data_IF_137335525586
#
_entry.id   IF_137335525586
#
_cell.length_a   1.000
_cell.length_b   1.000
_cell.length_c   1.000
_cell.angle_alpha   90.00
_cell.angle_beta   90.00
_cell.angle_gamma   90.00
#
_symmetry.space_group_name_H-M   'P 1'
#
loop_
_entity.id
_entity.type
_entity.pdbx_description
1 polymer ?
#
# COMPACT_ATOMS: atom_id res chain seq x y z
N UNK A 1 -26.61 -14.42 4.30
CA UNK A 1 -26.08 -15.63 4.83
C UNK A 1 -25.21 -15.46 6.26
N UNK A 2 -25.92 -15.38 7.16
CA UNK A 2 -25.29 -15.77 8.77
C UNK A 2 -23.27 -16.10 8.65
N UNK A 3 -22.54 -14.94 9.28
CA UNK A 3 -21.56 -15.65 9.16
C UNK A 3 -21.56 -16.92 10.08
N UNK A 4 -20.66 -17.92 9.46
CA UNK A 4 -20.41 -18.55 10.51
C UNK A 4 -18.94 -18.42 11.69
N UNK A 5 -19.15 -17.70 12.35
CA UNK A 5 -17.99 -17.31 13.90
C UNK A 5 -17.47 -18.18 13.98
N UNK A 6 -17.78 -19.95 14.27
CA UNK A 6 -17.19 -20.86 14.75
C UNK A 6 -16.32 -21.40 13.80
N UNK A 7 -16.68 -21.09 12.80
CA UNK A 7 -15.91 -21.76 11.44
C UNK A 7 -14.46 -20.50 11.32
N UNK A 8 -14.73 -19.77 11.29
CA UNK A 8 -14.02 -18.35 10.93
C UNK A 8 -12.94 -18.53 12.18
N UNK A 9 -13.33 -18.41 13.20
CA UNK A 9 -12.18 -18.58 14.91
C UNK A 9 -11.63 -19.47 14.05
N UNK A 10 -11.36 -20.87 14.18
CA UNK A 10 -10.83 -21.83 13.90
C UNK A 10 -9.81 -21.42 12.85
N UNK A 11 -10.17 -20.67 12.15
CA UNK A 11 -8.92 -20.46 10.70
C UNK A 11 -7.77 -19.51 12.06
N UNK A 12 -7.79 -19.08 13.30
CA UNK A 12 -6.88 -18.37 13.79
C UNK A 12 -6.20 -18.72 14.93
N UNK A 13 -5.15 -19.70 14.45
CA UNK A 13 -4.82 -20.30 15.48
C UNK A 13 -4.16 -19.62 17.00
N UNK A 14 -4.06 -18.22 17.06
CA UNK A 14 -4.25 -17.36 18.42
C UNK A 14 -5.42 -18.21 19.55
N UNK A 15 -6.69 -18.33 18.71
CA UNK A 15 -7.41 -18.39 19.75
C UNK A 15 -7.47 -19.95 20.38
N UNK A 16 -6.19 -20.68 19.73
CA UNK A 16 -6.66 -21.62 20.09
C UNK A 16 -5.26 -22.06 21.60
N UNK A 17 -4.43 -20.85 21.71
CA UNK A 17 -3.64 -20.74 22.67
C UNK A 17 -4.64 -20.61 24.16
N UNK A 18 -4.28 -21.06 25.53
CA UNK A 18 -5.18 -21.24 26.50
C UNK A 18 -5.28 -19.63 27.26
N UNK A 19 -4.10 -18.81 26.99
CA UNK A 19 -4.85 -17.71 27.45
C UNK A 19 -5.73 -16.84 26.56
N UNK A 20 -6.09 -17.25 24.90
CA UNK A 20 -6.96 -16.38 23.96
C UNK A 20 -7.76 -17.24 23.93
N UNK A 21 -8.14 -18.52 24.23
CA UNK A 21 -9.34 -19.15 24.10
C UNK A 21 -10.48 -18.50 24.59
N UNK A 22 -10.91 -17.78 25.37
CA UNK A 22 -12.02 -17.00 25.44
C UNK A 22 -11.75 -15.37 25.18
N UNK A 23 -10.80 -14.78 24.80
CA UNK A 23 -10.76 -13.78 24.92
C UNK A 23 -11.66 -13.23 23.50
N UNK A 24 -11.83 -12.05 23.58
CA UNK A 24 -12.39 -11.25 22.11
C UNK A 24 -10.93 -10.31 21.97
N UNK A 25 -10.86 -10.32 20.60
CA UNK A 25 -9.74 -9.35 20.36
C UNK A 25 -10.26 -7.79 19.22
N UNK A 26 -9.96 -6.87 19.77
CA UNK A 26 -10.80 -5.58 19.20
C UNK A 26 -9.80 -4.77 18.88
N UNK A 27 -8.42 -4.81 18.50
CA UNK A 27 -7.09 -4.17 18.06
C UNK A 27 -6.46 -4.85 16.87
N UNK A 28 -7.76 -4.55 15.61
CA UNK A 28 -6.81 -5.39 14.75
C UNK A 28 -6.40 -3.68 13.37
N UNK A 29 -7.05 -2.50 14.20
CA UNK A 29 -6.51 -1.11 13.55
C UNK A 29 -4.89 -1.25 14.17
N UNK A 30 -4.33 -1.84 14.56
CA UNK A 30 -2.69 -2.38 14.93
C UNK A 30 -2.35 -3.25 14.33
N UNK A 31 -3.08 -3.92 14.12
CA UNK A 31 -2.75 -5.15 13.23
C UNK A 31 -3.57 -6.81 13.67
N UNK A 32 -3.79 -7.45 12.57
CA UNK A 32 -4.37 -8.44 12.67
C UNK A 32 -3.58 -9.76 13.27
N UNK A 33 -4.21 -11.22 13.89
CA UNK A 33 -3.80 -12.07 13.91
C UNK A 33 -3.60 -12.94 12.63
N UNK A 34 -2.42 -13.81 11.92
CA UNK A 34 -2.11 -14.23 11.04
C UNK A 34 -2.74 -15.68 11.28
N UNK A 35 -3.95 -15.87 10.04
CA UNK A 35 -4.45 -16.98 9.96
C UNK A 35 -3.96 -18.50 9.50
N UNK A 36 -4.39 -19.60 9.45
CA UNK A 36 -3.90 -20.69 9.45
C UNK A 36 -3.34 -21.04 8.18
N UNK A 37 -3.86 -20.90 7.09
CA UNK A 37 -3.38 -20.91 5.72
C UNK A 37 -2.32 -20.08 5.42
N UNK A 38 -1.80 -18.94 5.89
CA UNK A 38 -0.67 -18.27 5.94
C UNK A 38 0.28 -18.96 6.37
N UNK A 39 -0.02 -19.05 7.97
CA UNK A 39 1.05 -20.05 8.60
C UNK A 39 1.79 -21.34 8.10
N UNK A 40 0.84 -22.03 7.66
CA UNK A 40 0.76 -23.25 6.80
C UNK A 40 1.95 -22.78 5.97
N UNK A 41 1.67 -22.26 4.62
CA UNK A 41 2.68 -21.63 3.79
C UNK A 41 3.87 -21.03 4.15
N UNK A 42 4.00 -20.09 5.13
CA UNK A 42 5.03 -19.71 5.61
C UNK A 42 5.89 -20.71 6.05
N UNK A 43 5.99 -21.48 6.65
CA UNK A 43 6.36 -22.85 7.22
C UNK A 43 6.79 -23.97 6.16
N UNK A 44 6.07 -24.23 5.29
CA UNK A 44 6.06 -25.06 4.21
C UNK A 44 7.83 -23.79 3.58
N UNK A 45 7.38 -23.15 2.63
CA UNK A 45 7.98 -22.10 2.30
C UNK A 45 9.63 -22.11 2.96
N UNK A 46 9.39 -21.71 4.09
CA UNK A 46 11.00 -21.92 5.55
C UNK A 46 12.02 -23.17 5.37
N UNK A 47 10.75 -24.42 5.19
CA UNK A 47 11.09 -25.39 5.47
C UNK A 47 11.54 -25.86 4.06
N UNK A 48 11.24 -25.68 3.26
CA UNK A 48 11.80 -26.53 1.85
C UNK A 48 12.18 -25.40 0.55
N UNK A 49 11.98 -24.41 0.48
CA UNK A 49 12.41 -23.54 -0.80
C UNK A 49 12.50 -22.14 -0.34
N UNK A 50 13.02 -21.57 0.85
CA UNK A 50 13.93 -20.62 1.29
C UNK A 50 15.50 -20.49 0.82
N UNK A 51 15.41 -20.22 -0.57
CA UNK A 51 16.75 -20.17 -0.89
C UNK A 51 16.72 -19.10 -1.86
N UNK A 52 17.54 -18.64 -2.47
CA UNK A 52 17.56 -17.33 -3.71
C UNK A 52 16.57 -18.04 -4.78
N UNK A 53 15.65 -17.39 -4.92
CA UNK A 53 14.87 -17.62 -6.19
C UNK A 53 15.41 -17.47 -7.57
N UNK A 54 14.45 -18.24 -8.31
CA UNK A 54 14.68 -18.31 -10.04
C UNK A 54 16.19 -18.05 -10.32
N UNK A 55 17.42 -19.14 -9.38
CA UNK A 55 18.12 -19.77 -9.94
C UNK A 55 17.96 -21.19 -10.70
N UNK A 56 18.75 -21.81 -11.09
CA UNK A 56 18.80 -22.94 -12.28
C UNK A 56 18.23 -24.30 -11.29
N UNK A 57 18.00 -24.24 -9.68
CA UNK A 57 17.96 -25.58 -9.75
C UNK A 57 16.68 -25.46 -8.90
N UNK A 58 16.13 -26.98 -8.57
CA UNK A 58 14.03 -27.29 -8.23
C UNK A 58 13.94 -26.12 -7.17
N UNK A 59 14.10 -26.10 -5.88
CA UNK A 59 13.75 -25.30 -4.90
C UNK A 59 14.19 -23.84 -5.10
N UNK A 60 14.87 -22.89 -5.85
CA UNK A 60 14.75 -21.90 -6.18
C UNK A 60 13.75 -22.15 -7.65
N UNK A 61 13.80 -22.39 -8.71
CA UNK A 61 12.62 -22.31 -9.86
C UNK A 61 11.65 -22.42 -8.53
N UNK A 62 11.27 -23.58 -7.87
CA UNK A 62 9.70 -23.34 -7.29
C UNK A 62 9.66 -22.32 -6.10
N UNK A 63 10.65 -21.85 -5.56
CA UNK A 63 10.62 -20.68 -4.88
C UNK A 63 10.31 -19.04 -5.28
N UNK A 64 10.68 -19.20 -7.16
CA UNK A 64 10.43 -17.86 -7.92
C UNK A 64 9.00 -18.15 -8.27
N UNK A 65 8.31 -19.80 -8.43
CA UNK A 65 7.22 -19.92 -8.77
C UNK A 65 5.74 -19.26 -7.96
N UNK A 66 6.21 -19.58 -6.75
CA UNK A 66 5.68 -19.30 -5.69
C UNK A 66 5.45 -17.14 -5.62
N UNK A 67 6.45 -16.76 -5.53
CA UNK A 67 6.50 -15.70 -5.77
C UNK A 67 5.91 -14.81 -6.76
N UNK A 68 5.85 -15.33 -8.15
CA UNK A 68 5.23 -15.05 -9.32
C UNK A 68 3.53 -15.37 -9.15
N UNK A 69 2.88 -16.73 -8.26
CA UNK A 69 1.84 -16.82 -8.18
C UNK A 69 0.86 -15.64 -7.08
N UNK A 70 1.98 -15.20 -6.11
CA UNK A 70 1.21 -13.93 -5.08
C UNK A 70 1.14 -12.68 -5.85
N UNK A 71 2.01 -12.36 -6.94
CA UNK A 71 2.15 -11.61 -7.56
C UNK A 71 0.72 -11.22 -8.43
N UNK A 72 0.57 -12.36 -9.50
CA UNK A 72 0.02 -12.10 -10.53
C UNK A 72 -1.63 -13.14 -9.59
N UNK A 73 -1.43 -13.62 -8.28
CA UNK A 73 -2.98 -13.52 -7.40
C UNK A 73 -3.86 -12.11 -6.98
N UNK A 74 -2.65 -11.42 -6.51
CA UNK A 74 -3.33 -9.94 -6.39
C UNK A 74 -3.21 -9.00 -6.89
N UNK A 75 -2.64 -8.87 -8.54
CA UNK A 75 -2.88 -7.90 -8.97
C UNK A 75 -4.17 -8.56 -10.22
N UNK A 76 -4.68 -9.61 -10.17
CA UNK A 76 -5.49 -10.06 -10.42
C UNK A 76 -7.44 -9.81 -9.52
N UNK A 77 -6.49 -9.83 -8.07
CA UNK A 77 -7.61 -9.32 -7.10
C UNK A 77 -8.01 -8.09 -7.08
N UNK A 78 -6.92 -7.18 -7.58
CA UNK A 78 -6.79 -5.89 -7.38
C UNK A 78 -7.70 -4.91 -8.71
N UNK A 79 -7.58 -5.72 -10.09
CA UNK A 79 -8.06 -5.22 -11.10
C UNK A 79 -7.11 -4.63 -11.70
N UNK A 80 -5.84 -4.86 -11.48
CA UNK A 80 -4.20 -4.20 -12.15
C UNK A 80 -3.41 -4.98 -12.88
N UNK A 81 -2.44 -4.59 -13.62
CA UNK A 81 -1.40 -5.45 -14.17
C UNK A 81 -0.57 -5.54 -12.92
N UNK A 82 0.38 -7.03 -13.46
CA UNK A 82 1.15 -7.90 -12.63
C UNK A 82 2.24 -7.13 -12.35
N UNK A 83 2.90 -6.08 -13.16
CA UNK A 83 4.10 -5.14 -13.09
C UNK A 83 3.39 -4.05 -12.33
N UNK A 84 2.32 -4.04 -12.26
CA UNK A 84 2.08 -2.45 -10.73
C UNK A 84 2.15 -3.29 -9.77
N UNK A 85 2.26 -4.17 -9.02
CA UNK A 85 1.90 -4.76 -7.79
C UNK A 85 3.38 -4.93 -7.23
N UNK A 86 3.93 -4.35 -6.39
CA UNK A 86 5.30 -4.23 -5.84
C UNK A 86 4.98 -4.90 -4.15
N UNK A 87 6.14 -5.71 -3.98
CA UNK A 87 5.96 -6.01 -1.98
C UNK A 87 7.28 -5.03 -1.75
N UNK A 88 7.19 -4.54 -0.47
CA UNK A 88 7.74 -4.09 0.29
C UNK A 88 8.40 -4.46 1.67
N UNK A 89 8.71 -4.23 2.57
CA UNK A 89 9.06 -4.57 3.89
C UNK A 89 7.56 -3.78 4.93
N UNK A 90 7.28 -2.63 4.60
CA UNK A 90 5.81 -1.97 5.07
C UNK A 90 5.39 -0.85 4.09
N UNK A 91 4.45 -0.63 4.72
CA UNK A 91 3.61 0.55 3.47
C UNK A 91 4.32 1.82 3.77
N UNK A 92 5.23 1.71 4.84
CA UNK A 92 6.42 3.30 5.78
C UNK A 92 7.13 3.28 4.60
N UNK A 93 8.08 2.23 4.15
CA UNK A 93 9.20 2.25 3.19
C UNK A 93 9.03 1.86 2.09
N UNK A 94 7.57 1.55 1.81
CA UNK A 94 6.95 1.66 0.59
C UNK A 94 6.90 3.29 0.17
N UNK A 95 6.56 4.12 1.14
CA UNK A 95 6.13 5.61 0.89
C UNK A 95 7.30 6.45 1.13
N UNK A 96 8.40 5.92 1.39
CA UNK A 96 9.88 6.68 1.48
C UNK A 96 10.39 6.30 0.16
N UNK A 97 10.15 4.87 -0.38
CA UNK A 97 10.71 4.99 -1.65
C UNK A 97 10.09 6.21 -3.00
N UNK A 98 9.13 5.72 -3.15
CA UNK A 98 7.80 6.80 -3.70
C UNK A 98 8.16 8.10 -3.32
N UNK A 99 8.58 9.25 -1.87
CA UNK A 99 8.54 10.21 -1.62
C UNK A 99 9.93 10.73 -2.41
N UNK A 100 11.16 9.30 -2.06
CA UNK A 100 12.54 9.84 -2.64
C UNK A 100 12.67 9.77 -4.04
N UNK A 101 11.31 8.77 -5.42
CA UNK A 101 11.48 8.80 -7.03
C UNK A 101 10.95 10.19 -7.34
N UNK A 102 9.72 11.02 -6.27
CA UNK A 102 9.04 11.83 -6.84
C UNK A 102 9.57 13.06 -6.35
N UNK A 103 11.17 13.14 -5.18
CA UNK A 103 11.41 14.54 -4.43
C UNK A 103 12.55 14.29 -5.73
N UNK A 104 13.24 13.46 -6.65
CA UNK A 104 13.90 13.34 -7.64
C UNK A 104 13.05 13.74 -9.16
N UNK A 105 12.05 13.96 -8.85
CA UNK A 105 11.44 14.54 -10.06
C UNK A 105 10.26 15.21 -10.20
N UNK A 106 9.97 16.02 -8.87
CA UNK A 106 9.52 17.19 -8.33
C UNK A 106 10.42 18.35 -8.99
N UNK A 107 9.86 19.40 -9.42
CA UNK A 107 10.89 20.77 -9.26
C UNK A 107 10.73 22.06 -8.35
N UNK A 108 11.54 22.68 -7.75
CA UNK A 108 10.72 24.00 -7.10
C UNK A 108 9.48 24.78 -8.17
N UNK A 109 8.39 25.09 -7.18
CA UNK A 109 7.47 25.82 -7.64
C UNK A 109 6.22 24.15 -8.19
N UNK A 110 6.72 23.26 -7.64
CA UNK A 110 5.69 22.12 -7.65
C UNK A 110 5.42 22.49 -6.47
N UNK A 111 3.79 21.95 -6.35
CA UNK A 111 2.99 21.19 -5.24
C UNK A 111 2.83 19.85 -4.88
N UNK A 112 2.53 19.46 -3.65
CA UNK A 112 1.70 18.72 -3.22
C UNK A 112 0.71 18.48 -2.18
N UNK A 113 -0.16 17.24 -2.01
CA UNK A 113 -1.33 18.21 -1.24
C UNK A 113 -1.14 16.19 -0.29
N UNK A 114 -0.90 17.00 1.00
CA UNK A 114 -1.40 15.52 2.15
C UNK A 114 -2.78 16.23 3.15
N UNK A 115 -3.04 14.97 3.60
CA UNK A 115 -3.88 15.57 4.52
C UNK A 115 -3.79 15.22 6.01
N UNK A 116 -4.23 15.93 7.05
CA UNK A 116 -4.33 15.39 8.59
C UNK A 116 -5.12 14.34 8.99
N UNK A 117 -5.67 13.82 8.27
CA UNK A 117 -6.73 12.45 8.39
C UNK A 117 -5.92 11.01 8.00
N UNK A 118 -4.98 11.64 7.16
CA UNK A 118 -4.05 10.33 7.22
C UNK A 118 -2.82 10.00 8.33
N UNK A 119 -2.43 8.55 8.41
CA UNK A 119 -1.04 7.84 9.13
C UNK A 119 -0.09 8.82 8.65
N UNK A 120 0.85 8.84 10.20
CA UNK A 120 1.76 9.34 9.85
C UNK A 120 2.87 8.60 8.58
N UNK A 121 2.77 7.62 8.49
CA UNK A 121 3.89 6.57 7.01
C UNK A 121 3.17 6.88 5.78
N UNK A 122 1.87 7.70 5.49
CA UNK A 122 1.58 8.21 4.13
C UNK A 122 1.67 9.92 3.77
N UNK A 123 1.89 10.38 5.44
CA UNK A 123 2.39 12.02 5.46
C UNK A 123 3.47 12.31 5.53
N UNK A 124 4.61 12.03 6.77
CA UNK A 124 5.64 12.55 6.99
C UNK A 124 6.76 12.39 5.98
N UNK A 125 6.65 11.16 5.03
CA UNK A 125 7.74 11.34 3.72
C UNK A 125 7.55 12.35 2.91
N UNK A 126 6.02 12.65 2.76
CA UNK A 126 5.89 13.45 1.83
C UNK A 126 5.88 14.89 2.27
N UNK A 127 5.96 15.32 3.32
CA UNK A 127 5.93 16.33 4.08
C UNK A 127 7.64 16.64 3.88
N UNK A 128 8.62 15.99 4.12
CA UNK A 128 9.77 16.48 3.95
C UNK A 128 10.49 16.31 2.86
N UNK A 129 9.73 16.34 1.36
CA UNK A 129 9.61 17.31 0.44
C UNK A 129 9.89 18.73 0.29
N UNK A 130 9.26 19.37 1.52
CA UNK A 130 9.21 20.82 1.67
C UNK A 130 10.65 21.18 1.66
N UNK A 131 11.50 20.31 2.42
CA UNK A 131 13.21 21.03 2.06
C UNK A 131 13.79 20.93 1.19
N UNK A 132 13.13 19.96 0.08
CA UNK A 132 13.77 20.47 -1.49
C UNK A 132 13.21 21.91 -2.33
N UNK A 133 12.15 22.29 -1.67
CA UNK A 133 11.38 23.41 -2.18
C UNK A 133 10.52 23.39 -2.89
N UNK A 134 9.54 22.22 -2.64
CA UNK A 134 8.23 21.72 -2.90
C UNK A 134 7.16 21.84 -2.09
N UNK A 135 6.29 22.71 -2.80
CA UNK A 135 4.92 23.09 -1.77
C UNK A 135 4.27 22.03 -0.98
N UNK A 136 4.24 22.19 0.08
CA UNK A 136 3.23 20.70 1.37
C UNK A 136 1.92 21.92 1.61
N UNK A 137 0.79 21.54 0.40
CA UNK A 137 -0.57 21.53 1.23
C UNK A 137 -0.86 21.04 1.83
N UNK A 138 -1.73 21.28 3.00
CA UNK A 138 -2.27 20.46 4.06
C UNK A 138 -3.97 20.65 3.95
N UNK A 139 -4.69 19.26 3.06
CA UNK A 139 -6.07 19.21 3.36
C UNK A 139 -6.60 18.92 4.30
N UNK A 140 -7.01 19.49 5.36
CA UNK A 140 -7.56 19.59 6.77
C UNK A 140 -8.73 18.94 6.79
N UNK A 141 -9.03 18.04 7.74
CA UNK A 141 -10.08 17.38 8.53
C UNK A 141 -10.76 18.51 8.65
N UNK A 142 -11.95 18.56 8.70
CA UNK A 142 -13.04 19.34 9.20
C UNK A 142 -13.51 18.77 10.49
N UNK A 143 -13.14 19.98 11.63
CA UNK A 143 -13.09 19.64 13.01
C UNK A 143 -14.08 18.60 13.82
N UNK A 144 -15.75 19.41 13.12
CA UNK A 144 -16.65 18.59 13.97
C UNK A 144 -17.12 17.40 13.40
N UNK A 145 -16.93 17.33 11.99
CA UNK A 145 -16.98 15.89 11.38
C UNK A 145 -16.28 14.68 11.32
N UNK A 146 -15.05 15.21 11.21
CA UNK A 146 -13.73 14.65 10.93
C UNK A 146 -13.27 14.35 9.43
N UNK A 147 -14.51 14.37 8.61
CA UNK A 147 -14.36 14.14 7.19
C UNK A 147 -13.50 15.27 6.71
N UNK A 148 -13.58 14.81 5.48
CA UNK A 148 -12.41 15.97 4.35
C UNK A 148 -13.45 16.34 3.36
N UNK A 149 -13.79 17.52 3.20
CA UNK A 149 -14.55 18.74 2.54
C UNK A 149 -13.95 18.67 1.38
N UNK A 150 -14.68 18.00 0.34
CA UNK A 150 -14.01 18.35 -1.11
C UNK A 150 -14.21 19.53 -1.87
N UNK A 151 -14.80 20.55 -1.30
CA UNK A 151 -15.07 22.15 -1.67
C UNK A 151 -13.29 22.48 -0.94
N UNK A 152 -12.86 22.41 0.03
CA UNK A 152 -12.12 22.75 0.28
C UNK A 152 -10.86 21.75 -0.38
N UNK A 153 -10.83 20.76 -1.00
CA UNK A 153 -9.84 19.87 -2.17
C UNK A 153 -9.69 21.01 -3.53
N UNK A 154 -11.18 21.58 -3.50
CA UNK A 154 -10.94 22.33 -5.10
C UNK A 154 -10.11 23.98 -5.01
N UNK A 155 -10.07 24.21 -3.53
CA UNK A 155 -9.24 25.93 -3.51
C UNK A 155 -8.09 25.10 -3.16
N UNK A 156 -7.65 23.78 -2.73
CA UNK A 156 -6.30 23.13 -2.76
C UNK A 156 -5.60 22.98 -4.21
N UNK A 157 -6.27 22.52 -4.98
CA UNK A 157 -6.07 21.63 -6.41
C UNK A 157 -5.82 23.02 -7.21
N UNK A 158 -4.67 23.37 -8.00
CA UNK A 158 -4.08 24.29 -9.37
C UNK A 158 -3.29 23.09 -10.25
N UNK A 159 -2.97 23.78 -11.10
CA UNK A 159 -1.68 23.38 -12.14
C UNK A 159 -0.53 23.06 -11.83
N UNK A 160 0.12 23.66 -10.60
CA UNK A 160 1.23 23.27 -9.72
C UNK A 160 1.32 22.38 -8.94
N UNK A 161 -0.21 21.62 -8.40
CA UNK A 161 -0.09 20.20 -7.52
C UNK A 161 0.33 19.00 -8.54
N UNK A 162 1.14 18.28 -8.31
CA UNK A 162 1.75 17.44 -8.89
C UNK A 162 1.30 15.95 -8.28
N UNK A 163 0.87 16.06 -7.02
CA UNK A 163 0.60 14.97 -6.03
C UNK A 163 -0.52 14.75 -5.17
N UNK A 164 -1.55 14.33 -5.02
CA UNK A 164 -2.37 14.44 -3.43
C UNK A 164 -2.02 12.85 -3.25
N UNK A 165 -1.88 13.12 -1.69
CA UNK A 165 -2.09 12.07 -0.89
C UNK A 165 -2.90 12.11 0.17
N UNK A 166 -3.86 10.82 0.22
CA UNK A 166 -4.73 10.75 1.11
C UNK A 166 -5.28 9.31 1.58
N UNK A 167 -6.13 8.78 3.09
CA UNK A 167 -6.17 7.57 2.97
C UNK A 167 -7.64 7.29 2.45
N UNK A 168 -7.38 6.02 2.37
CA UNK A 168 -9.36 5.39 1.84
C UNK A 168 -10.43 5.53 2.96
N UNK A 169 -9.66 5.19 4.09
CA UNK A 169 -10.36 4.62 5.36
C UNK A 169 -9.51 5.54 6.24
N UNK A 170 -9.83 6.30 7.26
CA UNK A 170 -8.85 7.00 8.13
C UNK A 170 -8.85 6.28 9.33
N UNK A 171 -7.97 5.75 10.04
CA UNK A 171 -7.60 4.85 11.19
C UNK A 171 -7.83 5.39 12.10
N UNK A 172 -7.92 6.51 12.24
CA UNK A 172 -8.77 7.26 13.60
C UNK A 172 -10.01 7.11 13.86
N UNK A 173 -11.02 7.69 12.70
CA UNK A 173 -12.46 8.36 12.72
C UNK A 173 -12.68 7.28 12.06
N UNK A 174 -12.49 6.64 11.29
CA UNK A 174 -12.77 5.34 10.22
C UNK A 174 -14.24 5.85 9.02
N UNK A 175 -13.99 7.16 8.94
CA UNK A 175 -14.20 7.54 7.50
C UNK A 175 -13.90 7.10 6.40
N UNK A 176 -14.85 6.49 5.66
CA UNK A 176 -14.59 6.44 4.21
C UNK A 176 -14.21 7.01 3.04
N UNK A 177 -13.76 8.03 2.72
CA UNK A 177 -13.21 8.59 1.86
C UNK A 177 -13.78 8.33 0.10
N UNK A 178 -14.79 9.42 -0.89
CA UNK A 178 -15.13 8.98 -1.97
C UNK A 178 -13.83 8.77 -3.18
N UNK A 179 -12.91 7.96 -3.19
CA UNK A 179 -11.68 7.81 -3.45
C UNK A 179 -12.01 8.29 -5.24
N UNK A 180 -12.89 7.61 -5.82
CA UNK A 180 -13.20 7.68 -7.58
C UNK A 180 -13.79 9.22 -7.65
N UNK A 181 -14.55 10.03 -6.51
CA UNK A 181 -14.86 11.75 -6.78
C UNK A 181 -13.04 12.69 -6.70
N UNK A 182 -12.28 12.11 -5.81
CA UNK A 182 -11.23 12.78 -5.07
C UNK A 182 -10.22 12.55 -6.58
N UNK A 183 -10.04 11.70 -6.76
CA UNK A 183 -8.96 11.07 -7.87
C UNK A 183 -9.36 11.72 -9.43
N UNK A 184 -10.88 11.76 -9.60
CA UNK A 184 -11.41 12.62 -10.80
C UNK A 184 -10.91 13.81 -10.52
N UNK A 185 -10.97 14.84 -9.45
CA UNK A 185 -10.97 16.29 -9.25
C UNK A 185 -9.28 16.50 -9.28
N UNK A 186 -8.56 15.54 -8.99
CA UNK A 186 -6.97 15.85 -8.60
C UNK A 186 -7.13 15.13 -9.99
N UNK A 187 -7.14 14.43 -10.69
CA UNK A 187 -6.50 14.38 -12.35
C UNK A 187 -7.09 15.05 -13.61
N UNK A 188 -8.53 16.06 -12.81
CA UNK A 188 -8.59 17.12 -13.70
C UNK A 188 -7.59 18.48 -13.74
N UNK A 189 -6.90 18.52 -12.36
CA UNK A 189 -5.97 19.48 -12.17
C UNK A 189 -4.44 18.92 -12.67
N UNK A 190 -4.45 17.33 -13.33
CA UNK A 190 -3.37 17.61 -13.91
C UNK A 190 -2.29 16.49 -12.58
N UNK A 191 -2.57 16.20 -11.38
CA UNK A 191 -1.99 15.64 -10.21
C UNK A 191 -2.63 14.54 -10.17
N UNK A 192 -1.16 13.69 -9.99
CA UNK A 192 -1.29 11.96 -9.23
C UNK A 192 -1.79 11.87 -8.09
N UNK A 193 -2.29 9.96 -7.96
CA UNK A 193 -2.87 10.29 -6.59
C UNK A 193 -2.30 8.59 -5.59
N UNK A 194 -2.09 8.97 -4.80
CA UNK A 194 -1.70 8.29 -3.69
C UNK A 194 -2.67 7.59 -2.66
N UNK A 195 -2.78 6.38 -3.23
CA UNK A 195 -3.95 6.06 -2.02
C UNK A 195 -3.88 5.61 -0.65
N UNK A 196 -3.90 5.51 0.85
CA UNK A 196 -3.12 4.96 1.59
C UNK A 196 -4.49 3.71 2.04
N UNK A 197 -4.80 2.64 1.65
CA UNK A 197 -5.23 1.60 1.88
C UNK A 197 -5.44 1.12 3.23
N UNK A 198 -4.83 1.22 4.13
CA UNK A 198 -3.95 0.20 5.17
C UNK A 198 -5.11 0.01 5.97
N UNK A 199 -6.44 1.49 6.30
CA UNK A 199 -7.19 1.08 7.40
C UNK A 199 -8.33 0.77 6.50
N UNK A 200 -8.33 0.32 4.74
CA UNK A 200 -9.68 0.18 4.72
C UNK A 200 -9.41 -1.45 4.14
N UNK A 201 -8.34 -2.13 3.70
CA UNK A 201 -8.19 -3.43 3.38
C UNK A 201 -8.80 -4.61 3.90
N UNK A 202 -8.62 -4.26 5.61
CA UNK A 202 -9.22 -5.63 5.92
C UNK A 202 -11.13 -5.78 6.08
N UNK A 203 -11.50 -4.72 4.97
CA UNK A 203 -12.62 -4.74 5.01
C UNK A 203 -13.30 -4.86 3.81
N UNK A 204 -12.47 -5.04 2.97
CA UNK A 204 -12.73 -5.66 1.45
C UNK A 204 -11.75 -4.72 0.80
N UNK A 205 -10.90 -5.25 0.32
CA UNK A 205 -9.39 -4.65 -0.74
C UNK A 205 -10.71 -4.61 -2.52
N UNK A 206 -10.78 -3.16 -3.03
CA UNK A 206 -11.11 -2.46 -4.00
C UNK A 206 -10.66 -2.92 -4.89
N UNK A 207 -11.16 -2.96 -6.66
CA UNK A 207 -10.43 -3.05 -7.56
C UNK A 207 -10.05 -1.06 -7.77
N UNK A 208 -8.50 -1.78 -7.40
CA UNK A 208 -7.77 -0.39 -7.49
C UNK A 208 -7.56 -0.44 -9.40
N UNK A 209 -7.98 -0.42 -10.20
CA UNK A 209 -8.37 -0.76 -11.80
C UNK A 209 -9.30 0.45 -11.68
N UNK A 210 -10.77 0.39 -10.91
CA UNK A 210 -12.20 0.68 -11.26
C UNK A 210 -11.90 2.49 -10.57
N UNK A 211 -11.16 2.23 -9.28
CA UNK A 211 -10.93 3.22 -8.60
C UNK A 211 -10.02 4.57 -9.30
N UNK A 212 -9.34 4.26 -9.91
CA UNK A 212 -8.65 4.92 -10.73
C UNK A 212 -7.39 5.76 -9.93
N UNK A 213 -6.83 5.25 -9.09
CA UNK A 213 -5.90 5.80 -8.06
C UNK A 213 -4.69 5.52 -9.19
N UNK A 214 -3.26 6.27 -8.71
CA UNK A 214 -2.44 5.83 -9.74
C UNK A 214 -1.67 5.28 -8.44
N UNK A 215 -1.40 5.70 -7.25
CA UNK A 215 -0.60 4.94 -6.33
C UNK A 215 -1.93 4.10 -5.11
N UNK A 216 -1.51 2.54 -5.10
CA UNK A 216 -2.67 1.97 -3.73
C UNK A 216 -1.76 1.54 -2.93
N UNK A 217 -1.52 1.81 -1.70
CA UNK A 217 -0.41 1.18 -0.52
C UNK A 217 -1.42 0.42 0.38
N UNK A 218 -0.76 -0.63 1.06
CA UNK A 218 -1.93 -1.25 1.93
C UNK A 218 -0.65 -2.10 2.57
N UNK A 219 -0.99 -3.05 3.97
CA UNK A 219 -0.29 -3.93 4.63
C UNK A 219 -0.58 -5.16 4.78
N UNK A 220 -0.29 -6.00 4.68
CA UNK A 220 -0.91 -7.57 5.01
C UNK A 220 -1.20 -8.05 6.41
N UNK A 221 -0.25 -7.19 7.18
CA UNK A 221 -0.60 -7.81 8.76
C UNK A 221 -1.30 -7.02 9.23
N UNK A 222 -2.47 -6.03 8.56
CA UNK A 222 -4.20 -5.88 9.28
C UNK A 222 -4.96 -6.59 8.11
N UNK A 223 -5.05 -7.00 7.00
CA UNK A 223 -5.37 -8.57 6.12
C UNK A 223 -4.57 -9.48 6.98
N UNK A 224 -4.71 -10.32 7.87
CA UNK A 224 -4.25 -11.61 8.38
C UNK A 224 -3.35 -12.07 7.73
N UNK A 225 -2.21 -11.44 7.40
CA UNK A 225 -1.06 -11.62 6.36
C UNK A 225 0.22 -11.51 7.48
N UNK A 226 1.28 -11.49 6.71
CA UNK A 226 2.87 -11.42 7.63
C UNK A 226 3.43 -9.56 7.70
N UNK A 227 3.84 -9.41 8.15
CA UNK A 227 4.84 -8.08 8.55
C UNK A 227 5.00 -8.14 6.78
N UNK A 228 4.25 -7.08 5.64
CA UNK A 228 5.19 -6.85 4.73
C UNK A 228 4.28 -5.44 4.21
N UNK A 229 4.71 -4.76 3.07
CA UNK A 229 3.63 -3.73 2.54
C UNK A 229 3.40 -3.84 1.13
N UNK A 230 2.54 -3.82 0.87
CA UNK A 230 2.16 -4.05 -0.95
C UNK A 230 1.57 -2.56 -1.12
N UNK A 231 2.38 -2.43 -2.43
CA UNK A 231 2.09 -1.49 -2.97
C UNK A 231 1.43 -1.73 -4.74
N UNK A 232 0.17 -0.54 -5.28
CA UNK A 232 0.43 -0.76 -6.55
C UNK A 232 0.77 0.66 -6.97
N UNK A 233 1.41 0.52 -8.41
CA UNK A 233 1.72 1.75 -8.74
C UNK A 233 1.23 1.47 -10.37
N UNK A 234 0.64 2.76 -10.89
CA UNK A 234 0.10 2.49 -12.32
C UNK A 234 1.65 2.59 -13.53
N UNK A 235 1.81 1.52 -14.32
CA UNK A 235 2.42 1.64 -15.07
C UNK A 235 3.04 2.91 -15.93
N UNK A 236 2.17 3.95 -16.27
CA UNK A 236 2.42 5.32 -16.43
C UNK A 236 3.32 5.94 -15.85
N UNK A 237 3.06 5.86 -14.52
CA UNK A 237 3.54 6.42 -13.07
C UNK A 237 4.73 6.18 -12.90
N UNK A 238 4.85 4.61 -13.38
CA UNK A 238 6.29 3.88 -12.82
C UNK A 238 7.12 4.49 -14.04
N UNK A 239 6.89 4.27 -15.35
CA UNK A 239 7.70 4.74 -16.22
C UNK A 239 8.21 5.93 -16.15
N UNK A 240 7.36 6.82 -15.65
CA UNK A 240 7.89 8.88 -15.07
C UNK A 240 8.68 8.93 -14.03
N UNK A 241 8.75 7.91 -12.93
CA UNK A 241 9.55 7.93 -11.73
C UNK A 241 11.03 7.43 -11.98
N UNK A 242 11.86 8.40 -11.34
CA UNK A 242 13.29 7.75 -11.32
C UNK A 242 13.73 6.51 -10.29
N UNK A 243 13.96 5.37 -10.90
CA UNK A 243 14.65 4.04 -10.49
C UNK A 243 15.19 4.05 -9.16
N UNK A 244 14.39 4.02 -8.21
CA UNK A 244 15.53 3.72 -6.85
C UNK A 244 15.57 2.54 -6.54
N UNK A 245 16.31 1.78 -7.02
CA UNK A 245 16.65 0.21 -7.08
C UNK A 245 18.22 0.14 -7.34
N UNK A 246 18.89 -0.92 -7.26
CA UNK A 246 20.14 -1.00 -7.56
C UNK A 246 20.14 -0.45 -9.22
N UNK A 247 21.83 0.37 -9.61
CA UNK A 247 21.79 0.95 -10.97
C UNK A 247 21.53 0.03 -12.06
N UNK A 248 22.20 -1.12 -12.09
CA UNK A 248 22.43 -2.26 -13.18
C UNK A 248 20.60 -2.47 -13.11
N UNK A 249 19.81 -2.51 -12.44
CA UNK A 249 18.44 -3.33 -12.58
C UNK A 249 17.37 -2.19 -13.64
N UNK A 250 16.89 -2.54 -14.51
CA UNK A 250 16.29 -2.07 -14.97
C UNK A 250 14.59 -2.04 -14.66
N UNK A 251 14.27 -2.73 -13.52
CA UNK A 251 12.78 -2.25 -13.19
C UNK A 251 12.70 -1.17 -12.89
N UNK A 252 11.45 -0.83 -13.40
CA UNK A 252 10.44 0.38 -13.51
C UNK A 252 10.56 1.01 -12.15
N UNK A 253 10.10 -0.03 -11.20
CA UNK A 253 9.89 0.49 -9.64
C UNK A 253 11.07 -0.19 -8.25
N UNK A 254 11.41 -0.75 -8.36
CA UNK A 254 12.22 -1.45 -7.58
C UNK A 254 11.95 -1.06 -5.97
N UNK A 255 11.41 -1.91 -5.22
CA UNK A 255 11.33 -2.07 -3.95
C UNK A 255 12.15 -3.28 -3.21
N UNK A 256 13.46 -2.33 -2.31
CA UNK A 256 14.31 -2.66 -2.15
C UNK A 256 14.11 -4.60 -1.70
N UNK A 257 14.29 -5.85 -2.74
CA UNK A 257 14.29 -7.30 -1.97
C UNK A 257 15.73 -7.54 -2.65
N UNK A 258 16.48 -8.02 -1.83
CA UNK A 258 17.98 -8.41 -2.54
C UNK A 258 17.49 -9.89 -3.39
N UNK A 259 16.78 -10.35 -4.00
CA UNK A 259 16.35 -11.55 -4.45
C UNK A 259 16.31 -10.80 -5.97
N UNK A 260 16.38 -10.19 -6.17
CA UNK A 260 16.64 -9.20 -8.13
C UNK A 260 17.88 -9.11 -7.95
N UNK A 261 18.57 -9.61 -7.29
CA UNK A 261 20.21 -9.17 -7.56
C UNK A 261 20.94 -9.76 -9.12
N UNK A 262 19.97 -10.70 -9.39
CA UNK A 262 21.03 -11.85 -10.19
C UNK A 262 19.88 -12.39 -11.67
N UNK A 263 19.24 -10.85 -12.31
CA UNK A 263 18.39 -11.30 -13.15
C UNK A 263 19.41 -10.07 -14.34
#
# INVERSE_FOLDING_TARGET
>A
MDLDIKYVRKQFPAFDVPDLINKGFFENAGGSYVCRQVIDRLNRFYTEKKVQPYGAFEASISGGYEMDEARVGLARYLGVKEQEVSFGPSTSQNTYVLAKAFGEWLVSGNAIIVTNQDHEANTGSWRKLSKQGIEVREWQVNKETGELDLEDLDDLLDENVKLLCFPHCSNIVANINPVKEIVSKAHTAGAYVCVDGVSYAPHGLPNVGDIGADIYLFSSYKTYGPHQGIMVIKEPLAELLPNQGHYFNSCLLYTSDAADEWL
#
